data_IF_855964627886
#
_entry.id   IF_855964627886
#
_cell.length_a   1.000
_cell.length_b   1.000
_cell.length_c   1.000
_cell.angle_alpha   90.00
_cell.angle_beta   90.00
_cell.angle_gamma   90.00
#
_symmetry.space_group_name_H-M   'P 1'
#
loop_
_entity.id
_entity.type
_entity.pdbx_description
1 polymer ?
#
# COMPACT_ATOMS: atom_id res chain seq x y z
N UNK A 1 94.97 51.35 37.76
CA UNK A 1 93.98 51.99 38.63
C UNK A 1 92.35 52.14 38.12
N UNK A 2 91.66 51.85 39.55
CA UNK A 2 90.11 51.65 39.48
C UNK A 2 89.50 50.23 39.11
N UNK A 3 88.99 50.33 41.05
CA UNK A 3 88.10 49.27 41.58
C UNK A 3 86.89 48.89 40.99
N UNK A 4 86.59 47.90 40.60
CA UNK A 4 85.02 48.14 40.55
C UNK A 4 84.67 46.69 41.51
N UNK A 5 83.48 47.11 42.47
CA UNK A 5 83.00 46.57 43.42
C UNK A 5 81.84 45.61 42.37
N UNK A 6 81.82 44.07 42.58
CA UNK A 6 80.54 43.12 42.27
C UNK A 6 79.33 43.35 43.59
N UNK A 7 78.59 43.82 43.37
CA UNK A 7 77.03 44.18 43.84
C UNK A 7 76.18 42.47 43.74
N UNK A 8 76.48 40.95 44.95
CA UNK A 8 75.38 40.40 44.23
C UNK A 8 74.08 40.51 44.95
N UNK A 9 72.97 40.31 43.85
CA UNK A 9 71.51 40.16 43.75
C UNK A 9 71.33 38.99 44.21
N UNK A 10 70.78 38.38 45.72
CA UNK A 10 70.25 37.49 45.79
C UNK A 10 68.91 37.50 45.22
N UNK A 11 68.42 36.87 44.32
CA UNK A 11 67.41 36.47 43.88
C UNK A 11 66.67 35.85 44.48
N UNK A 12 65.29 36.02 44.93
CA UNK A 12 64.06 35.31 45.41
C UNK A 12 64.04 34.12 44.82
N UNK A 13 63.96 32.48 45.61
CA UNK A 13 63.78 31.06 44.64
C UNK A 13 62.17 31.35 44.70
N UNK A 14 61.55 31.93 43.36
CA UNK A 14 60.41 31.26 42.98
C UNK A 14 60.09 29.80 43.50
N UNK A 15 59.23 29.21 44.25
CA UNK A 15 58.80 27.92 44.53
C UNK A 15 58.08 27.66 43.52
N UNK A 16 57.74 26.70 42.33
CA UNK A 16 57.35 26.22 41.94
C UNK A 16 55.40 26.23 42.67
N UNK A 17 54.41 26.15 41.82
CA UNK A 17 53.13 26.28 42.23
C UNK A 17 52.70 24.82 42.74
N UNK A 18 52.86 24.29 43.56
CA UNK A 18 52.42 22.73 43.73
C UNK A 18 51.13 22.58 42.42
N UNK A 19 51.58 21.76 42.25
CA UNK A 19 50.01 21.39 40.91
C UNK A 19 49.19 20.76 42.32
N UNK A 20 47.73 21.21 41.52
CA UNK A 20 46.56 20.99 41.75
C UNK A 20 45.99 19.75 41.69
N UNK A 21 45.97 18.86 42.71
CA UNK A 21 45.92 17.29 43.17
C UNK A 21 44.55 17.23 41.70
N UNK A 22 44.93 16.46 40.70
CA UNK A 22 44.16 15.98 39.44
C UNK A 22 43.07 15.17 40.51
N UNK A 23 41.89 15.77 40.09
CA UNK A 23 40.67 14.90 41.00
C UNK A 23 40.27 14.10 39.73
N UNK A 24 40.81 12.83 39.19
CA UNK A 24 40.55 11.55 38.57
C UNK A 24 38.69 11.58 38.82
N UNK A 25 38.25 12.14 37.74
CA UNK A 25 37.17 12.13 36.99
C UNK A 25 36.98 10.44 37.40
N UNK A 26 36.44 9.92 38.49
CA UNK A 26 36.40 8.73 39.21
C UNK A 26 34.64 7.89 37.92
N UNK A 27 34.15 9.14 37.33
CA UNK A 27 32.92 8.66 37.26
C UNK A 27 32.90 8.25 35.45
N UNK A 28 31.64 7.80 34.73
CA UNK A 28 31.33 7.35 33.82
C UNK A 28 32.06 8.29 32.87
N UNK A 29 32.29 8.24 31.47
CA UNK A 29 32.30 9.36 30.65
C UNK A 29 30.97 9.92 30.30
N UNK A 30 31.18 11.08 29.71
CA UNK A 30 29.82 11.50 29.93
C UNK A 30 29.12 11.37 28.83
N UNK A 31 29.38 10.93 27.82
CA UNK A 31 28.81 10.34 26.63
C UNK A 31 28.05 8.63 26.78
N UNK A 32 28.50 8.01 27.86
CA UNK A 32 27.89 6.60 28.43
C UNK A 32 26.80 7.38 29.56
N UNK A 33 27.57 8.52 30.57
CA UNK A 33 26.67 8.58 31.08
C UNK A 33 25.15 8.98 31.48
N UNK A 34 25.02 10.09 29.78
CA UNK A 34 23.97 10.89 28.99
C UNK A 34 22.78 9.76 29.00
N UNK A 35 22.68 8.56 28.77
CA UNK A 35 22.05 7.47 28.75
C UNK A 35 21.56 6.76 29.82
N UNK A 36 22.17 6.95 31.20
CA UNK A 36 21.45 6.39 32.61
C UNK A 36 20.91 7.41 33.08
N UNK A 37 19.79 7.25 32.68
CA UNK A 37 18.86 8.04 33.09
C UNK A 37 18.15 7.20 35.17
N UNK A 38 18.01 7.90 35.81
CA UNK A 38 16.86 7.35 36.72
C UNK A 38 16.35 6.05 36.65
N UNK A 39 16.39 5.33 37.27
CA UNK A 39 16.19 3.43 37.26
C UNK A 39 14.35 3.79 37.35
N UNK A 40 14.50 4.98 38.11
CA UNK A 40 12.75 5.18 38.38
C UNK A 40 12.15 6.42 37.71
N UNK A 41 12.78 7.01 36.54
CA UNK A 41 12.07 8.11 35.74
C UNK A 41 11.16 7.38 34.74
N UNK A 42 10.17 7.67 34.59
CA UNK A 42 9.02 8.00 34.09
C UNK A 42 8.53 6.22 34.41
N UNK A 43 8.92 5.46 35.06
CA UNK A 43 8.24 4.54 35.71
C UNK A 43 6.94 4.95 37.10
N UNK A 44 5.65 4.92 36.65
CA UNK A 44 4.09 5.00 36.78
C UNK A 44 3.77 4.15 37.92
N UNK A 45 4.71 2.94 38.57
CA UNK A 45 3.76 1.95 39.42
C UNK A 45 4.25 2.69 40.93
N UNK A 46 3.89 2.47 41.85
CA UNK A 46 4.08 2.59 42.96
C UNK A 46 5.48 1.58 43.41
N UNK A 47 6.45 1.69 44.12
CA UNK A 47 7.87 1.33 44.49
C UNK A 47 7.69 1.32 46.28
N UNK A 48 7.83 0.19 47.00
CA UNK A 48 8.83 0.65 48.52
C UNK A 48 9.62 1.37 48.46
N UNK A 49 9.53 2.69 49.04
CA UNK A 49 10.28 3.12 49.25
C UNK A 49 11.96 2.75 49.60
N UNK A 50 12.25 1.70 50.20
CA UNK A 50 13.56 1.54 50.65
C UNK A 50 13.83 0.90 49.36
N UNK A 51 13.19 -0.37 48.71
CA UNK A 51 13.65 -0.58 47.35
C UNK A 51 14.11 0.51 46.31
N UNK A 52 12.88 1.62 46.66
CA UNK A 52 13.65 2.87 45.68
C UNK A 52 14.71 3.71 46.01
N UNK A 53 14.97 3.97 47.16
CA UNK A 53 16.20 4.40 47.59
C UNK A 53 17.60 3.50 47.43
N UNK A 54 17.35 2.42 47.40
CA UNK A 54 18.57 1.49 47.01
C UNK A 54 19.37 1.65 45.66
N UNK A 55 17.95 1.53 44.82
CA UNK A 55 17.82 2.09 43.09
C UNK A 55 18.29 2.99 43.17
N UNK A 56 18.11 3.76 43.60
CA UNK A 56 18.74 5.36 43.70
C UNK A 56 20.13 5.19 43.82
N UNK A 57 20.65 4.75 45.16
CA UNK A 57 22.27 4.64 45.54
C UNK A 57 22.75 4.01 44.99
N UNK A 58 22.47 2.83 44.48
CA UNK A 58 23.13 2.28 43.34
C UNK A 58 23.23 2.97 42.24
N UNK A 59 22.30 3.32 41.70
CA UNK A 59 23.07 3.84 40.31
C UNK A 59 23.19 5.33 40.40
N UNK A 60 23.62 6.01 41.36
CA UNK A 60 24.26 7.06 41.55
C UNK A 60 25.77 6.93 42.02
N UNK A 61 26.01 5.26 42.59
CA UNK A 61 27.00 4.84 42.65
C UNK A 61 28.22 4.62 41.42
N UNK A 62 27.02 3.91 40.76
CA UNK A 62 27.26 3.56 39.09
C UNK A 62 27.92 4.72 38.29
N UNK A 63 27.13 5.82 37.93
CA UNK A 63 27.11 6.78 37.13
C UNK A 63 28.54 7.88 38.11
N UNK A 64 28.84 7.68 39.54
CA UNK A 64 29.84 9.20 39.86
C UNK A 64 31.40 8.43 40.39
N UNK A 65 30.86 7.31 40.44
CA UNK A 65 32.05 6.39 41.13
C UNK A 65 32.77 4.99 39.81
N UNK A 66 31.27 4.56 38.91
CA UNK A 66 31.76 3.56 37.63
C UNK A 66 31.57 2.36 38.68
N UNK A 67 30.74 1.90 39.63
CA UNK A 67 30.11 1.13 40.75
C UNK A 67 29.82 0.10 39.78
N UNK A 68 30.40 -0.30 38.64
CA UNK A 68 29.36 -1.47 38.27
C UNK A 68 29.28 -2.74 38.74
N UNK A 69 30.05 -3.38 39.65
CA UNK A 69 29.63 -4.61 40.59
C UNK A 69 28.47 -4.58 41.62
N UNK A 70 28.92 -3.71 42.05
CA UNK A 70 27.89 -2.84 43.58
C UNK A 70 26.09 -2.65 42.52
N UNK A 71 26.30 -2.02 41.13
CA UNK A 71 24.86 -1.17 40.91
C UNK A 71 24.10 -3.20 40.37
N UNK A 72 25.19 -3.94 39.81
CA UNK A 72 25.00 -5.36 39.40
C UNK A 72 24.35 -6.20 40.75
N UNK A 73 24.95 -6.32 41.88
CA UNK A 73 24.67 -7.18 43.24
C UNK A 73 23.17 -6.39 43.35
N UNK A 74 23.07 -5.41 43.80
CA UNK A 74 22.39 -4.37 44.04
C UNK A 74 20.87 -4.72 43.21
N UNK A 75 21.17 -4.81 42.07
CA UNK A 75 19.58 -5.33 41.18
C UNK A 75 19.79 -6.92 41.00
N UNK A 76 20.19 -7.48 41.41
CA UNK A 76 20.24 -9.16 41.78
C UNK A 76 19.64 -8.89 42.81
N UNK A 77 20.12 -8.34 44.54
CA UNK A 77 19.16 -8.71 45.30
C UNK A 77 17.68 -7.98 45.15
N UNK A 78 17.52 -7.52 44.29
CA UNK A 78 16.02 -6.79 44.29
C UNK A 78 15.26 -7.83 43.32
N UNK A 79 15.87 -8.45 42.19
CA UNK A 79 15.34 -8.93 41.33
C UNK A 79 14.71 -10.62 42.12
N UNK A 80 15.68 -11.00 43.10
CA UNK A 80 15.54 -12.18 44.08
C UNK A 80 14.23 -11.85 44.51
N UNK A 81 13.84 -10.92 44.88
CA UNK A 81 13.03 -10.37 46.10
C UNK A 81 11.45 -10.18 45.21
N UNK A 82 11.63 -9.37 43.74
CA UNK A 82 10.71 -9.34 42.52
C UNK A 82 11.37 -9.59 41.34
N UNK A 83 11.06 -10.49 40.84
CA UNK A 83 12.04 -11.03 39.66
C UNK A 83 11.14 -10.03 38.08
N UNK A 84 10.26 -9.75 38.40
CA UNK A 84 9.37 -8.74 37.52
C UNK A 84 9.77 -7.03 37.86
N UNK A 85 10.61 -6.67 38.96
CA UNK A 85 10.40 -5.21 38.72
C UNK A 85 11.60 -4.95 38.24
N UNK A 86 10.87 -4.06 37.22
CA UNK A 86 11.35 -2.96 35.41
C UNK A 86 12.73 -2.27 36.17
N UNK A 87 12.52 -1.49 37.08
CA UNK A 87 13.61 -0.68 37.98
C UNK A 87 14.81 -1.43 37.92
N UNK A 88 15.00 -2.58 38.60
CA UNK A 88 15.67 -3.33 39.38
C UNK A 88 16.71 -3.59 37.30
N UNK A 89 15.84 -4.27 36.83
CA UNK A 89 16.36 -4.78 35.21
C UNK A 89 16.78 -3.93 34.69
N UNK A 90 15.71 -2.42 34.30
CA UNK A 90 17.18 -0.66 33.96
C UNK A 90 18.51 -0.49 34.89
N UNK A 91 18.57 -1.14 36.02
CA UNK A 91 19.86 -0.64 36.79
C UNK A 91 20.63 -2.05 36.12
N UNK A 92 20.44 -3.24 36.24
CA UNK A 92 21.09 -4.29 35.90
C UNK A 92 21.68 -4.05 34.16
N UNK A 93 20.75 -3.28 33.20
CA UNK A 93 21.18 -3.39 32.45
C UNK A 93 21.88 -2.16 32.31
N UNK A 94 22.18 -0.87 32.92
CA UNK A 94 22.80 0.07 33.44
C UNK A 94 24.53 -0.48 33.39
N UNK A 95 24.30 -1.19 34.35
CA UNK A 95 25.76 -1.76 34.29
C UNK A 95 26.39 -2.95 33.55
N UNK A 96 25.42 -3.27 32.62
CA UNK A 96 25.71 -4.60 31.36
C UNK A 96 26.47 -3.27 30.28
N UNK A 97 25.28 -2.10 30.02
CA UNK A 97 25.78 -1.14 29.29
C UNK A 97 27.19 -0.03 29.12
N UNK A 98 27.68 -0.46 31.06
CA UNK A 98 28.76 0.13 31.00
C UNK A 98 29.77 -0.24 31.31
N UNK A 99 29.68 -1.77 31.12
CA UNK A 99 30.65 -2.38 30.17
C UNK A 99 30.53 -3.02 28.96
N UNK A 100 29.98 -2.22 28.11
CA UNK A 100 29.96 -2.52 26.66
C UNK A 100 29.17 -3.62 26.32
N UNK A 101 28.36 -4.60 26.86
CA UNK A 101 27.47 -5.75 27.06
C UNK A 101 26.43 -5.45 26.26
N UNK A 102 26.43 -5.11 25.01
CA UNK A 102 25.03 -4.26 24.44
C UNK A 102 23.89 -5.58 24.38
N UNK A 103 24.35 -6.00 23.58
CA UNK A 103 23.22 -7.40 23.34
C UNK A 103 22.68 -7.70 24.82
N UNK A 104 22.82 -7.53 26.09
CA UNK A 104 22.84 -8.21 27.38
C UNK A 104 22.06 -6.86 27.30
N UNK A 105 22.01 -5.88 27.04
CA UNK A 105 21.16 -5.15 27.38
C UNK A 105 19.81 -5.07 26.86
N UNK A 106 19.84 -4.99 25.52
CA UNK A 106 18.82 -5.38 24.65
C UNK A 106 17.57 -6.61 24.85
N UNK A 107 18.41 -7.78 25.46
CA UNK A 107 17.95 -9.04 25.39
C UNK A 107 17.14 -9.02 26.93
N UNK A 108 17.52 -7.56 27.79
CA UNK A 108 17.43 -7.60 28.98
C UNK A 108 15.45 -6.54 28.79
N UNK A 109 15.97 -5.91 28.43
CA UNK A 109 15.03 -4.78 28.32
C UNK A 109 14.17 -4.79 27.33
N UNK A 110 13.98 -5.41 26.38
CA UNK A 110 13.09 -5.89 25.17
C UNK A 110 11.58 -6.15 25.57
N UNK A 111 11.56 -7.13 26.86
CA UNK A 111 10.53 -7.08 27.30
C UNK A 111 10.26 -6.43 27.96
N UNK A 112 10.28 -5.83 28.60
CA UNK A 112 10.45 -4.67 29.98
C UNK A 112 10.07 -3.42 28.74
N UNK A 113 10.52 -3.23 27.76
CA UNK A 113 10.15 -1.76 26.90
C UNK A 113 8.46 -2.57 26.19
N UNK A 114 8.15 -3.82 26.03
CA UNK A 114 6.96 -4.22 25.33
C UNK A 114 5.90 -4.16 26.34
N UNK A 115 6.43 -4.10 27.59
CA UNK A 115 5.32 -3.98 28.53
C UNK A 115 4.92 -2.53 29.30
N UNK A 116 6.20 -1.89 28.98
CA UNK A 116 5.80 -0.31 29.64
C UNK A 116 6.86 0.40 28.31
N UNK A 117 5.59 0.65 27.15
CA UNK A 117 6.13 1.25 25.92
C UNK A 117 6.69 2.76 26.12
N UNK A 118 6.09 3.23 27.17
CA UNK A 118 5.99 4.76 27.67
C UNK A 118 7.65 5.16 29.08
N UNK A 119 8.28 3.66 29.52
CA UNK A 119 9.10 3.60 30.23
C UNK A 119 10.45 4.48 30.02
N UNK A 120 10.44 6.01 30.12
CA UNK A 120 11.92 6.39 29.72
C UNK A 120 13.13 6.14 30.32
N UNK A 121 13.58 5.89 31.35
CA UNK A 121 14.76 4.94 31.67
C UNK A 121 15.58 3.68 31.00
N UNK A 122 13.87 2.74 30.64
CA UNK A 122 14.29 1.65 29.78
C UNK A 122 14.36 1.67 28.78
N UNK A 123 13.72 2.51 28.06
CA UNK A 123 13.96 2.75 26.21
C UNK A 123 14.93 4.03 25.85
N UNK A 124 15.37 4.74 27.02
CA UNK A 124 16.00 5.36 26.21
C UNK A 124 17.94 4.87 26.13
N UNK A 125 17.55 3.57 26.97
CA UNK A 125 18.82 2.56 27.50
C UNK A 125 19.12 1.58 26.36
N UNK A 126 17.73 0.66 26.16
CA UNK A 126 17.27 0.13 25.09
C UNK A 126 17.99 0.51 23.90
N UNK A 127 17.38 1.85 23.64
CA UNK A 127 17.55 3.20 21.96
C UNK A 127 18.86 2.99 21.47
N UNK A 128 19.47 3.42 23.01
CA UNK A 128 21.30 3.45 23.29
C UNK A 128 22.10 2.08 22.51
N UNK A 129 21.53 1.23 23.20
CA UNK A 129 22.19 -0.07 22.94
C UNK A 129 22.04 -0.77 21.87
N UNK A 130 20.78 -0.61 21.17
CA UNK A 130 20.55 -0.71 19.96
C UNK A 130 21.39 -0.33 18.60
N UNK A 131 21.29 0.73 19.04
CA UNK A 131 22.30 1.78 18.18
C UNK A 131 23.58 0.98 17.90
N UNK A 132 24.36 0.93 19.27
CA UNK A 132 25.87 0.47 19.37
C UNK A 132 25.51 -1.02 18.18
N UNK A 133 24.67 -1.78 18.53
CA UNK A 133 24.50 -2.92 17.74
C UNK A 133 24.04 -2.53 16.63
N UNK A 134 24.10 -1.63 16.06
CA UNK A 134 23.20 -0.60 14.59
C UNK A 134 22.14 -1.49 14.17
N UNK A 135 20.93 -1.46 15.18
CA UNK A 135 19.81 -2.10 14.81
C UNK A 135 19.25 -0.60 15.10
N UNK A 136 19.34 -0.30 13.82
CA UNK A 136 18.85 1.51 13.99
C UNK A 136 17.12 1.28 13.71
N UNK A 137 16.38 -0.01 13.77
CA UNK A 137 14.76 0.30 13.54
C UNK A 137 14.43 -0.25 14.74
N UNK A 138 15.04 -1.10 15.71
CA UNK A 138 14.79 -1.24 17.48
C UNK A 138 15.28 0.40 17.79
N UNK A 139 16.27 0.86 17.94
CA UNK A 139 16.59 1.93 18.27
C UNK A 139 15.65 3.21 17.79
N UNK A 140 15.34 3.47 16.52
CA UNK A 140 14.22 4.17 16.49
C UNK A 140 12.93 4.08 16.93
N UNK A 141 12.40 2.95 17.14
CA UNK A 141 11.18 2.80 17.60
C UNK A 141 11.22 2.86 19.38
N UNK A 142 12.37 2.46 19.72
CA UNK A 142 12.57 2.88 21.32
C UNK A 142 12.62 4.09 21.97
N UNK A 143 13.36 5.10 21.07
CA UNK A 143 13.55 6.39 20.98
C UNK A 143 11.86 7.41 21.01
N UNK A 144 11.28 6.59 19.58
CA UNK A 144 10.16 7.13 19.59
C UNK A 144 9.21 7.03 20.66
N UNK A 145 8.97 5.80 21.47
CA UNK A 145 8.13 5.64 22.50
C UNK A 145 8.53 6.14 23.21
N UNK A 146 9.65 7.07 24.02
CA UNK A 146 9.44 7.92 24.93
C UNK A 146 9.50 9.55 24.14
N UNK A 147 9.58 9.87 23.08
CA UNK A 147 9.21 11.44 22.63
C UNK A 147 9.74 12.20 22.83
N UNK A 148 8.75 12.84 23.03
CA UNK A 148 9.27 14.46 23.24
C UNK A 148 9.22 14.68 25.14
N UNK A 149 9.23 13.45 26.00
CA UNK A 149 9.71 13.48 27.32
C UNK A 149 11.00 13.86 27.57
N UNK A 150 11.75 13.33 26.60
CA UNK A 150 13.26 12.94 26.64
C UNK A 150 14.29 14.00 25.84
N UNK A 151 14.32 14.97 25.95
CA UNK A 151 15.06 16.12 24.78
C UNK A 151 16.26 15.13 23.85
N UNK A 152 16.91 14.10 24.49
CA UNK A 152 18.02 13.52 24.10
C UNK A 152 16.89 12.18 23.04
N UNK A 153 16.66 11.69 23.33
CA UNK A 153 15.48 11.00 22.30
C UNK A 153 14.87 11.67 21.05
N UNK A 154 14.49 12.69 21.37
CA UNK A 154 13.85 13.55 20.35
C UNK A 154 15.50 13.88 19.08
N UNK A 155 16.12 14.29 19.63
CA UNK A 155 17.13 14.53 18.68
C UNK A 155 17.85 13.15 18.11
N UNK A 156 17.80 12.65 18.75
CA UNK A 156 18.31 10.75 17.90
C UNK A 156 17.18 10.56 17.22
N UNK A 157 16.01 10.52 17.30
CA UNK A 157 15.20 10.66 16.25
C UNK A 157 15.00 11.05 15.37
N UNK A 158 15.49 12.57 14.90
CA UNK A 158 15.64 13.02 13.82
C UNK A 158 16.67 12.67 13.02
N UNK A 159 18.08 12.41 13.47
CA UNK A 159 19.63 11.96 13.54
C UNK A 159 18.90 10.33 12.67
N UNK A 160 18.27 9.67 12.77
CA UNK A 160 17.71 7.85 12.70
C UNK A 160 17.09 8.11 11.94
N UNK A 161 15.87 9.02 11.81
CA UNK A 161 14.82 8.89 11.24
C UNK A 161 15.10 8.65 9.60
N UNK A 162 15.87 9.28 8.94
CA UNK A 162 15.99 8.91 7.29
C UNK A 162 16.57 7.20 6.95
N UNK A 163 17.32 6.95 8.11
CA UNK A 163 17.77 5.56 8.10
C UNK A 163 16.85 4.46 8.20
N UNK A 164 16.09 4.55 9.65
CA UNK A 164 15.01 3.83 9.83
C UNK A 164 14.37 3.15 8.57
N UNK A 165 13.70 4.67 8.18
CA UNK A 165 12.80 4.37 6.95
C UNK A 165 13.10 3.72 5.84
N UNK A 166 14.39 3.98 5.21
CA UNK A 166 15.28 3.00 4.48
C UNK A 166 15.34 1.59 5.07
N UNK A 167 15.80 1.25 5.80
CA UNK A 167 15.64 0.15 6.69
C UNK A 167 14.76 -0.55 6.02
N UNK A 168 13.32 -0.34 7.06
CA UNK A 168 11.78 -0.77 6.80
C UNK A 168 11.61 -0.77 5.10
N UNK A 169 11.64 -0.04 4.61
CA UNK A 169 11.68 -0.02 3.02
C UNK A 169 12.07 -1.21 2.33
N UNK A 170 13.61 -1.45 2.78
CA UNK A 170 14.17 -2.60 2.28
C UNK A 170 13.22 -3.90 2.83
N UNK A 171 13.52 -3.81 3.82
CA UNK A 171 13.02 -4.94 4.64
C UNK A 171 11.42 -5.33 4.20
N UNK A 172 10.69 -4.17 3.75
CA UNK A 172 9.46 -4.56 3.27
C UNK A 172 9.47 -5.44 2.04
N UNK A 173 10.16 -4.63 1.02
CA UNK A 173 10.84 -5.10 -0.25
C UNK A 173 11.00 -6.23 -0.37
N UNK A 174 11.99 -6.97 0.68
CA UNK A 174 12.88 -8.20 0.50
C UNK A 174 11.09 -9.34 1.19
N UNK A 175 10.55 -9.18 2.08
CA UNK A 175 9.64 -9.53 2.21
C UNK A 175 8.58 -9.70 0.80
N UNK A 176 8.18 -8.76 0.69
CA UNK A 176 7.49 -9.03 -0.67
C UNK A 176 8.33 -9.92 -2.17
N UNK A 177 9.21 -9.80 -2.27
CA UNK A 177 10.47 -10.70 -3.30
C UNK A 177 10.61 -11.87 -2.98
N UNK A 178 10.33 -12.27 -1.53
CA UNK A 178 10.84 -13.77 -0.60
C UNK A 178 8.99 -14.38 -0.17
N UNK A 179 7.84 -13.81 -0.63
CA UNK A 179 6.02 -14.00 -1.05
C UNK A 179 5.94 -13.92 0.74
N UNK A 180 7.01 -13.14 2.08
CA UNK A 180 6.83 -13.10 3.04
C UNK A 180 5.69 -12.19 3.29
N UNK A 181 4.20 -12.25 3.02
CA UNK A 181 3.16 -11.10 2.77
C UNK A 181 3.37 -10.50 4.17
N UNK A 182 3.28 -11.33 5.43
CA UNK A 182 3.27 -10.97 7.12
C UNK A 182 3.79 -10.06 7.22
N UNK A 183 5.44 -10.53 7.22
CA UNK A 183 6.54 -9.45 7.12
C UNK A 183 6.55 -8.54 6.86
N UNK A 184 6.21 -8.20 5.10
CA UNK A 184 6.02 -6.95 4.37
C UNK A 184 5.10 -6.00 5.27
N UNK A 185 3.59 -6.80 5.31
CA UNK A 185 2.61 -5.67 6.01
C UNK A 185 2.97 -5.47 6.81
N UNK A 186 3.90 -6.09 7.73
CA UNK A 186 4.53 -5.18 9.67
C UNK A 186 5.41 -4.47 9.38
N UNK A 187 6.13 -4.00 7.98
CA UNK A 187 7.40 -3.18 7.99
C UNK A 187 6.42 -2.38 7.19
N UNK A 188 5.34 -2.18 6.48
CA UNK A 188 4.75 -1.05 5.95
C UNK A 188 3.72 -0.55 7.25
N UNK A 189 3.19 -1.24 8.30
CA UNK A 189 2.13 -0.75 9.69
C UNK A 189 3.29 0.27 10.10
N UNK A 190 4.43 -0.10 10.69
CA UNK A 190 5.52 0.69 10.90
C UNK A 190 6.21 2.05 9.88
N UNK A 191 6.07 1.82 8.66
CA UNK A 191 6.26 2.84 7.62
C UNK A 191 5.29 4.31 7.84
N UNK A 192 3.81 3.50 7.96
CA UNK A 192 3.06 3.99 7.89
C UNK A 192 2.68 5.14 9.21
N UNK A 193 3.23 4.24 10.20
CA UNK A 193 3.06 5.49 11.71
C UNK A 193 4.45 5.85 12.06
N UNK A 194 5.68 5.82 11.49
CA UNK A 194 6.87 6.65 11.68
C UNK A 194 7.18 8.08 10.39
N UNK A 195 6.74 7.40 8.54
CA UNK A 195 6.85 8.15 7.87
C UNK A 195 5.27 8.48 6.82
N UNK A 196 4.06 8.54 6.95
CA UNK A 196 3.31 8.33 6.44
C UNK A 196 2.89 9.05 5.28
N UNK A 197 3.96 10.09 5.39
CA UNK A 197 3.59 10.80 3.82
C UNK A 197 5.28 10.80 2.68
N UNK A 198 5.65 10.03 3.11
CA UNK A 198 6.74 9.40 2.71
C UNK A 198 6.88 8.66 1.58
N UNK A 199 7.49 9.00 0.41
CA UNK A 199 7.30 8.35 -0.82
C UNK A 199 7.45 6.85 -1.09
N UNK A 200 8.77 6.47 -0.40
CA UNK A 200 9.41 5.03 0.48
C UNK A 200 7.77 4.11 1.03
N UNK A 201 6.97 5.02 1.73
CA UNK A 201 5.35 4.48 2.96
C UNK A 201 4.77 4.63 1.57
N UNK A 202 4.77 5.37 0.71
CA UNK A 202 3.23 5.16 -0.41
C UNK A 202 3.18 4.35 -1.52
N UNK A 203 4.64 4.20 -1.53
CA UNK A 203 5.31 2.99 -2.85
C UNK A 203 5.25 1.46 -1.98
N UNK A 204 5.53 1.82 -1.02
CA UNK A 204 5.15 0.35 -0.15
C UNK A 204 3.90 0.00 -0.12
N UNK A 205 3.18 0.81 0.09
CA UNK A 205 1.59 0.36 0.19
C UNK A 205 1.02 0.08 -0.85
N UNK A 206 1.43 0.44 -2.18
CA UNK A 206 1.08 0.07 -3.35
C UNK A 206 1.48 -1.44 -3.15
N UNK A 207 2.90 -1.61 -3.72
CA UNK A 207 3.26 -2.92 -3.38
C UNK A 207 2.42 -4.06 -2.79
N UNK A 208 2.46 -3.51 -1.77
CA UNK A 208 2.02 -4.35 -0.48
C UNK A 208 0.52 -4.73 -1.23
N UNK A 209 -0.36 -4.00 -1.86
CA UNK A 209 -1.73 -3.90 -2.33
C UNK A 209 -1.86 -4.62 -3.59
N UNK A 210 -0.98 -4.53 -4.36
CA UNK A 210 -0.89 -5.23 -5.34
C UNK A 210 -0.34 -6.71 -5.32
N UNK A 211 1.01 -7.05 -4.07
CA UNK A 211 0.86 -8.33 -3.84
C UNK A 211 -0.30 -9.11 -3.12
N UNK A 212 -0.98 -8.82 -3.15
CA UNK A 212 -2.75 -8.97 -1.96
C UNK A 212 -3.74 -9.87 -3.03
N UNK A 213 -3.82 -8.56 -4.41
CA UNK A 213 -4.66 -8.30 -4.78
C UNK A 213 -6.06 -7.32 -4.73
N UNK A 214 -5.25 -6.24 -3.94
CA UNK A 214 -6.58 -5.48 -3.07
C UNK A 214 -6.28 -4.05 -4.11
N UNK A 215 -7.07 -4.11 -5.09
CA UNK A 215 -7.20 -2.99 -6.11
C UNK A 215 -7.44 -1.67 -5.54
N UNK A 216 -8.26 -2.06 -4.41
CA UNK A 216 -9.18 -0.47 -3.27
C UNK A 216 -8.24 -0.02 -2.84
N UNK A 217 -7.04 -0.63 -2.04
CA UNK A 217 -5.52 -0.59 -1.30
C UNK A 217 -4.94 -0.29 -1.75
N UNK A 218 -4.66 -0.65 -3.71
CA UNK A 218 -3.85 0.14 -4.72
C UNK A 218 -4.14 1.36 -4.84
N UNK A 219 -5.69 1.36 -5.08
CA UNK A 219 -6.08 3.05 -5.60
C UNK A 219 -5.67 4.11 -4.53
N UNK A 220 -6.22 4.08 -3.23
CA UNK A 220 -5.98 4.59 -1.99
C UNK A 220 -4.34 5.11 -2.25
N UNK A 221 -3.08 4.39 -2.57
CA UNK A 221 -2.23 4.12 -2.38
C UNK A 221 -1.69 5.32 -3.83
N UNK A 222 -1.85 4.86 -4.99
CA UNK A 222 -1.57 5.33 -6.38
C UNK A 222 -2.47 7.29 -6.00
N UNK A 223 -3.59 6.88 -5.37
CA UNK A 223 -3.93 8.57 -5.44
C UNK A 223 -2.81 9.70 -4.57
N UNK A 224 -2.80 9.20 -4.05
CA UNK A 224 -1.69 9.78 -2.76
C UNK A 224 -0.23 9.53 -3.77
N UNK A 225 0.25 8.86 -4.32
CA UNK A 225 1.15 8.71 -5.14
C UNK A 225 1.58 10.22 -6.36
N UNK A 226 0.24 9.92 -6.96
CA UNK A 226 -0.16 11.08 -7.81
C UNK A 226 -0.64 12.32 -7.40
N UNK A 227 -0.73 12.57 -6.49
CA UNK A 227 -0.57 13.41 -5.48
C UNK A 227 0.68 14.35 -5.41
N UNK A 228 1.77 13.31 -4.91
CA UNK A 228 3.03 13.37 -4.59
C UNK A 228 3.75 13.65 -6.07
N UNK A 229 3.51 13.12 -7.16
CA UNK A 229 4.12 12.76 -8.64
C UNK A 229 3.16 13.56 -9.59
N UNK A 230 2.78 14.67 -9.89
CA UNK A 230 1.39 15.09 -10.95
C UNK A 230 1.56 14.76 -11.83
N UNK A 231 3.02 14.60 -12.29
CA UNK A 231 3.50 14.11 -14.21
C UNK A 231 4.02 13.04 -14.45
N UNK A 232 3.78 11.83 -13.33
CA UNK A 232 4.43 10.76 -13.43
C UNK A 232 3.49 10.10 -14.41
N UNK A 233 3.75 9.75 -15.86
CA UNK A 233 2.35 9.51 -16.89
C UNK A 233 2.22 7.88 -16.16
N UNK A 234 3.40 6.77 -15.73
CA UNK A 234 2.50 5.10 -14.80
C UNK A 234 1.61 5.60 -14.11
N UNK A 235 2.01 6.27 -12.99
CA UNK A 235 0.89 6.14 -11.79
C UNK A 235 -0.42 7.05 -12.40
N UNK A 236 -0.13 7.64 -13.30
CA UNK A 236 -1.51 8.45 -13.69
C UNK A 236 -2.48 7.12 -14.50
N UNK A 237 -1.15 6.81 -15.50
CA UNK A 237 -2.13 5.48 -16.28
C UNK A 237 -2.74 4.34 -15.32
N UNK A 238 -2.35 3.83 -14.01
CA UNK A 238 -2.38 3.08 -13.43
C UNK A 238 -3.58 3.51 -12.92
N UNK A 239 -3.47 4.65 -12.19
CA UNK A 239 -4.87 5.32 -11.62
C UNK A 239 -5.93 5.38 -12.34
N UNK A 240 -5.63 5.47 -13.76
CA UNK A 240 -6.91 5.55 -14.77
C UNK A 240 -7.58 4.04 -14.54
N UNK A 241 -6.86 3.20 -14.49
CA UNK A 241 -7.38 1.74 -14.77
C UNK A 241 -7.68 1.56 -13.33
N UNK A 242 -7.30 1.51 -11.97
CA UNK A 242 -8.29 1.81 -10.64
C UNK A 242 -9.08 1.90 -10.71
N UNK A 243 -9.37 3.51 -11.63
CA UNK A 243 -10.39 4.51 -11.02
C UNK A 243 -11.84 3.60 -11.74
N UNK A 244 -11.64 3.21 -13.27
CA UNK A 244 -12.28 2.45 -13.86
C UNK A 244 -12.74 0.92 -13.39
N UNK A 245 -11.89 0.16 -12.51
CA UNK A 245 -11.81 -0.91 -12.44
C UNK A 245 -12.74 -0.89 -10.57
N UNK A 246 -12.30 0.09 -9.30
CA UNK A 246 -13.19 -0.10 -8.33
C UNK A 246 -13.45 1.04 -8.00
N UNK A 247 -13.34 2.45 -8.37
CA UNK A 247 -13.39 3.56 -7.81
C UNK A 247 -14.32 4.52 -9.20
N UNK A 248 -14.06 5.44 -8.95
CA UNK A 248 -14.87 6.52 -9.57
C UNK A 248 -14.73 6.53 -11.49
N UNK A 249 -15.42 6.08 -12.40
CA UNK A 249 -15.56 6.15 -13.49
C UNK A 249 -14.89 7.73 -14.02
N UNK A 250 -15.48 8.50 -13.62
CA UNK A 250 -15.85 10.01 -13.68
C UNK A 250 -14.31 10.61 -13.91
N UNK A 251 -13.64 10.37 -12.80
CA UNK A 251 -12.17 10.93 -12.34
C UNK A 251 -11.53 10.12 -13.04
N UNK A 252 -11.78 8.49 -13.48
CA UNK A 252 -10.75 8.03 -14.81
C UNK A 252 -10.65 8.23 -15.99
N UNK A 253 -11.93 8.97 -16.46
CA UNK A 253 -11.98 9.83 -17.64
C UNK A 253 -11.58 11.10 -17.78
N UNK A 254 -11.85 11.65 -16.52
CA UNK A 254 -10.91 13.41 -16.26
C UNK A 254 -9.60 13.11 -16.65
N UNK A 255 -8.68 12.38 -16.04
CA UNK A 255 -7.13 11.81 -16.13
C UNK A 255 -7.06 11.31 -17.07
N UNK A 256 -7.65 10.39 -18.24
CA UNK A 256 -7.21 9.71 -19.24
C UNK A 256 -7.69 11.19 -20.40
N UNK A 257 -8.34 11.78 -20.17
CA UNK A 257 -8.42 13.46 -21.51
C UNK A 257 -7.07 14.29 -20.95
N UNK A 258 -6.80 14.51 -19.83
CA UNK A 258 -5.16 14.85 -19.53
C UNK A 258 -4.48 14.60 -20.31
N UNK A 259 -4.16 13.11 -20.16
CA UNK A 259 -3.14 12.12 -20.99
C UNK A 259 -3.18 12.41 -22.10
N UNK A 260 -4.19 12.30 -23.20
CA UNK A 260 -4.69 12.10 -24.32
C UNK A 260 -4.54 13.64 -24.83
N UNK A 261 -4.99 14.70 -23.79
CA UNK A 261 -4.16 16.18 -24.51
C UNK A 261 -3.14 16.51 -24.56
N UNK A 262 -2.40 15.63 -23.17
CA UNK A 262 -0.86 16.41 -23.55
C UNK A 262 0.21 15.19 -24.54
N UNK A 263 -0.29 14.24 -24.75
CA UNK A 263 0.00 13.48 -25.81
C UNK A 263 -0.67 12.93 -26.95
N UNK A 264 -1.10 14.19 -27.74
CA UNK A 264 -2.18 13.77 -28.82
C UNK A 264 -1.84 12.29 -30.05
N UNK A 265 -0.65 11.89 -30.15
CA UNK A 265 -0.11 11.69 -31.08
C UNK A 265 0.41 10.14 -30.14
N UNK A 266 -0.07 9.71 -29.20
CA UNK A 266 -0.21 8.56 -28.66
C UNK A 266 -1.11 7.80 -28.08
N UNK A 267 -1.19 6.49 -29.06
CA UNK A 267 -2.24 5.71 -29.44
C UNK A 267 -2.96 4.75 -27.88
N UNK A 268 -1.26 4.78 -27.25
CA UNK A 268 -1.51 4.41 -25.92
C UNK A 268 -2.62 5.31 -25.40
N UNK A 269 -2.28 6.47 -24.55
CA UNK A 269 -2.95 7.03 -24.23
C UNK A 269 -4.63 7.36 -25.14
N UNK A 270 -4.46 7.41 -26.09
CA UNK A 270 -6.03 7.13 -26.97
C UNK A 270 -6.87 5.92 -26.77
N UNK A 271 -6.28 4.72 -26.74
CA UNK A 271 -7.11 3.89 -26.16
C UNK A 271 -7.65 3.81 -25.08
N UNK A 272 -6.59 4.42 -24.01
CA UNK A 272 -7.42 4.39 -22.65
C UNK A 272 -8.39 5.66 -22.34
N UNK A 273 -8.43 6.53 -23.03
CA UNK A 273 -9.53 7.52 -23.15
C UNK A 273 -10.56 6.91 -23.59
N UNK A 274 -10.21 6.17 -24.81
CA UNK A 274 -11.93 5.54 -25.42
C UNK A 274 -12.32 4.56 -24.37
N UNK A 275 -11.33 3.82 -23.63
CA UNK A 275 -11.54 2.82 -22.35
C UNK A 275 -12.88 3.11 -21.34
N UNK A 276 -12.01 4.61 -21.06
CA UNK A 276 -12.36 5.71 -20.23
C UNK A 276 -13.57 6.13 -19.92
N UNK A 277 -14.04 6.64 -21.87
CA UNK A 277 -15.48 6.90 -21.83
C UNK A 277 -16.11 5.74 -21.80
N UNK A 278 -16.27 4.68 -22.23
CA UNK A 278 -17.28 4.17 -22.23
C UNK A 278 -17.72 3.56 -20.76
N UNK A 279 -16.82 3.36 -20.04
CA UNK A 279 -16.61 2.72 -18.80
C UNK A 279 -17.84 3.76 -18.07
N UNK A 280 -16.98 5.10 -18.76
CA UNK A 280 -18.27 6.36 -17.41
C UNK A 280 -19.67 6.58 -18.07
N UNK A 281 -19.55 6.17 -19.52
CA UNK A 281 -21.05 6.07 -20.55
C UNK A 281 -21.43 4.36 -19.52
N UNK A 282 -21.51 3.58 -19.42
CA UNK A 282 -21.59 2.54 -18.23
C UNK A 282 -21.81 2.92 -16.93
N UNK A 283 -21.27 3.59 -16.51
CA UNK A 283 -21.94 3.86 -15.14
C UNK A 283 -22.95 4.77 -15.18
N UNK A 284 -23.41 5.54 -16.13
CA UNK A 284 -24.45 6.16 -16.51
C UNK A 284 -25.96 5.72 -16.48
N UNK A 285 -25.66 4.33 -16.68
CA UNK A 285 -26.83 3.36 -17.20
C UNK A 285 -27.66 3.13 -15.92
N UNK A 286 -29.20 2.57 -16.05
CA UNK A 286 -29.50 2.25 -15.10
C UNK A 286 -28.95 1.41 -13.88
N UNK A 287 -29.06 0.91 -12.76
CA UNK A 287 -28.22 0.29 -11.84
C UNK A 287 -28.51 -1.22 -12.36
N UNK A 288 -30.02 -2.06 -13.12
CA UNK A 288 -30.37 -3.04 -13.58
C UNK A 288 -29.34 -3.25 -14.74
N UNK A 289 -28.97 -2.44 -15.30
CA UNK A 289 -28.19 -2.56 -16.53
C UNK A 289 -26.93 -2.73 -16.18
N UNK A 290 -25.91 -1.83 -15.08
CA UNK A 290 -24.98 -2.16 -14.54
C UNK A 290 -24.81 -3.30 -13.64
N UNK A 291 -25.79 -3.86 -13.43
CA UNK A 291 -25.90 -5.61 -12.71
C UNK A 291 -25.84 -6.54 -13.61
N UNK A 292 -26.42 -6.65 -14.68
CA UNK A 292 -26.04 -7.45 -15.90
C UNK A 292 -24.94 -6.84 -16.07
N UNK A 293 -24.15 -6.22 -16.62
CA UNK A 293 -23.10 -6.24 -16.91
C UNK A 293 -21.96 -6.76 -16.24
N UNK A 294 -22.11 -6.88 -14.58
CA UNK A 294 -21.11 -7.28 -13.93
C UNK A 294 -21.71 -9.20 -13.34
N UNK A 295 -22.30 -9.80 -14.05
CA UNK A 295 -22.59 -11.11 -14.15
C UNK A 295 -21.76 -12.04 -14.52
N UNK A 296 -21.45 -12.49 -14.10
CA UNK A 296 -20.49 -13.89 -14.11
C UNK A 296 -21.03 -15.02 -15.56
N UNK A 297 -22.12 -15.05 -15.42
CA UNK A 297 -22.86 -15.81 -16.69
C UNK A 297 -24.27 -15.08 -17.03
N UNK A 298 -24.15 -14.86 -18.38
CA UNK A 298 -25.26 -14.28 -18.79
C UNK A 298 -26.49 -15.23 -19.41
N UNK A 299 -27.60 -14.61 -19.24
CA UNK A 299 -28.52 -15.49 -20.08
C UNK A 299 -28.74 -14.33 -21.16
N UNK A 300 -29.97 -15.22 -22.02
CA UNK A 300 -30.66 -14.53 -24.01
C UNK A 300 -30.63 -13.35 -23.06
N UNK A 301 -31.73 -13.13 -22.13
CA UNK A 301 -32.36 -11.58 -21.79
C UNK A 301 -31.89 -11.13 -20.95
N UNK A 302 -30.07 -11.13 -20.28
CA UNK A 302 -29.69 -10.05 -19.78
C UNK A 302 -28.64 -9.81 -21.13
N UNK A 303 -28.34 -10.60 -22.47
CA UNK A 303 -28.02 -10.30 -23.30
C UNK A 303 -28.44 -8.88 -24.43
N UNK A 304 -29.89 -9.60 -24.37
CA UNK A 304 -30.98 -8.70 -25.10
C UNK A 304 -30.75 -7.06 -24.24
N UNK A 305 -30.80 -6.69 -22.96
CA UNK A 305 -30.71 -5.71 -22.30
C UNK A 305 -29.70 -5.22 -22.10
N UNK A 306 -28.52 -5.83 -22.41
CA UNK A 306 -26.86 -5.48 -22.93
C UNK A 306 -27.07 -4.69 -24.22
N UNK A 307 -27.30 -4.93 -25.05
CA UNK A 307 -27.90 -4.79 -26.82
C UNK A 307 -28.41 -3.27 -26.77
N UNK A 308 -29.65 -3.48 -26.24
CA UNK A 308 -30.72 -2.33 -26.19
C UNK A 308 -30.46 -1.10 -25.64
N UNK A 309 -29.42 -1.58 -24.61
CA UNK A 309 -28.96 -0.16 -23.68
C UNK A 309 -27.56 0.45 -24.23
N UNK A 310 -26.62 -0.65 -24.76
CA UNK A 310 -25.42 0.09 -25.08
C UNK A 310 -25.16 0.28 -26.79
N UNK A 311 -26.12 -0.32 -27.30
CA UNK A 311 -25.73 -0.15 -28.73
C UNK A 311 -27.41 0.94 -29.15
N UNK A 312 -27.34 2.21 -29.52
CA UNK A 312 -27.90 3.26 -29.68
C UNK A 312 -28.85 2.64 -30.95
N UNK A 313 -28.68 2.01 -31.62
CA UNK A 313 -29.23 1.16 -33.29
C UNK A 313 -30.34 0.35 -32.65
N UNK A 314 -29.96 -0.22 -31.91
CA UNK A 314 -30.69 -1.15 -31.43
C UNK A 314 -31.67 -0.31 -30.79
N UNK A 315 -31.54 0.61 -30.09
CA UNK A 315 -33.54 1.04 -29.24
C UNK A 315 -33.77 1.70 -30.32
N UNK A 316 -33.29 2.90 -31.08
CA UNK A 316 -33.72 3.35 -31.75
C UNK A 316 -34.60 3.14 -33.19
N UNK A 317 -33.72 2.21 -33.87
CA UNK A 317 -34.22 1.82 -35.33
C UNK A 317 -35.80 1.49 -35.71
N UNK A 318 -36.02 1.49 -36.71
CA UNK A 318 -37.56 0.76 -37.00
C UNK A 318 -37.14 -0.94 -37.01
N UNK A 319 -38.19 -1.34 -36.31
CA UNK A 319 -38.39 -3.16 -36.08
C UNK A 319 -38.64 -3.26 -38.29
N UNK A 320 -38.14 -4.25 -38.50
CA UNK A 320 -38.45 -4.82 -39.58
C UNK A 320 -39.45 -6.16 -40.15
N UNK A 321 -39.97 -6.22 -38.62
CA UNK A 321 -41.28 -7.40 -38.66
C UNK A 321 -41.54 -7.78 -37.28
N UNK A 322 -42.82 -7.85 -37.08
CA UNK A 322 -43.64 -8.00 -35.96
C UNK A 322 -43.77 -9.71 -35.38
N UNK A 323 -42.07 -9.95 -34.91
CA UNK A 323 -42.14 -11.29 -34.31
C UNK A 323 -42.68 -11.13 -33.00
N UNK A 324 -43.38 -12.65 -32.77
CA UNK A 324 -43.94 -12.82 -31.10
C UNK A 324 -43.31 -13.92 -30.79
N UNK A 325 -42.73 -13.43 -29.24
CA UNK A 325 -41.95 -14.35 -28.36
C UNK A 325 -42.72 -14.28 -27.56
N UNK A 326 -43.80 -15.68 -27.15
CA UNK A 326 -45.03 -15.68 -26.39
C UNK A 326 -44.53 -16.23 -25.31
N UNK A 327 -43.43 -16.41 -24.75
CA UNK A 327 -42.60 -16.49 -23.15
C UNK A 327 -41.99 -15.20 -22.62
N UNK A 328 -42.21 -14.13 -23.41
CA UNK A 328 -41.87 -13.22 -22.45
C UNK A 328 -42.89 -12.37 -22.47
N UNK A 329 -44.02 -12.38 -22.35
CA UNK A 329 -45.44 -11.18 -22.18
C UNK A 329 -45.21 -10.44 -20.81
N UNK A 330 -44.99 -11.49 -19.58
CA UNK A 330 -44.81 -11.15 -18.35
C UNK A 330 -43.13 -10.94 -17.71
N UNK A 331 -42.58 -10.95 -19.31
CA UNK A 331 -41.13 -10.89 -18.37
C UNK A 331 -40.53 -9.70 -18.27
N UNK A 332 -40.21 -9.03 -17.00
CA UNK A 332 -39.53 -8.18 -16.83
C UNK A 332 -38.54 -7.52 -17.36
N UNK A 333 -37.83 -8.25 -18.50
CA UNK A 333 -37.29 -7.28 -19.91
C UNK A 333 -37.86 -7.51 -20.91
N UNK A 334 -39.46 -7.42 -20.71
CA UNK A 334 -39.92 -7.55 -22.29
C UNK A 334 -39.60 -6.64 -23.23
N UNK A 335 -39.81 -5.67 -23.45
CA UNK A 335 -39.56 -4.30 -23.57
C UNK A 335 -38.02 -4.57 -24.83
N UNK A 336 -36.93 -4.57 -23.73
CA UNK A 336 -35.49 -5.18 -24.49
C UNK A 336 -35.72 -6.34 -25.57
N UNK A 337 -35.81 -7.59 -25.09
CA UNK A 337 -36.41 -8.71 -25.70
C UNK A 337 -37.13 -8.61 -26.79
N UNK A 338 -38.03 -7.93 -26.78
CA UNK A 338 -39.11 -7.58 -27.55
C UNK A 338 -38.62 -7.10 -28.87
N UNK A 339 -38.01 -6.00 -28.20
CA UNK A 339 -36.72 -5.18 -29.68
C UNK A 339 -35.80 -5.61 -30.36
N UNK A 340 -34.97 -6.59 -29.68
CA UNK A 340 -33.91 -7.29 -30.44
C UNK A 340 -34.58 -8.34 -31.15
N UNK A 341 -35.55 -9.13 -30.81
CA UNK A 341 -36.80 -10.22 -31.55
C UNK A 341 -37.03 -9.58 -32.81
N UNK A 342 -37.52 -8.41 -32.55
CA UNK A 342 -38.22 -7.81 -34.08
C UNK A 342 -37.30 -7.07 -34.88
N UNK A 343 -35.97 -6.68 -34.57
CA UNK A 343 -35.03 -6.74 -35.03
C UNK A 343 -34.43 -7.51 -35.83
N UNK A 344 -34.44 -8.71 -35.78
CA UNK A 344 -34.10 -10.14 -36.35
C UNK A 344 -32.70 -10.54 -35.71
N UNK A 345 -32.49 -9.70 -34.65
CA UNK A 345 -30.99 -9.99 -34.35
C UNK A 345 -30.54 -11.02 -33.27
N UNK A 346 -31.70 -11.40 -32.70
CA UNK A 346 -32.01 -12.56 -31.96
C UNK A 346 -33.31 -13.47 -32.02
N UNK A 347 -32.86 -14.95 -32.10
CA UNK A 347 -34.29 -15.29 -32.76
C UNK A 347 -34.87 -16.00 -32.08
N UNK A 348 -36.11 -16.39 -32.02
CA UNK A 348 -37.53 -17.14 -31.24
C UNK A 348 -37.68 -18.83 -32.09
N UNK A 349 -37.61 -19.69 -31.38
CA UNK A 349 -38.09 -20.60 -32.08
C UNK A 349 -39.00 -21.15 -33.27
N UNK A 350 -39.22 -21.27 -33.80
CA UNK A 350 -39.36 -21.22 -35.29
C UNK A 350 -41.32 -21.91 -35.00
N UNK A 351 -41.78 -23.15 -34.14
CA UNK A 351 -42.92 -23.44 -33.90
C UNK A 351 -43.40 -23.30 -32.70
N UNK A 352 -42.67 -22.65 -31.44
CA UNK A 352 -43.29 -22.12 -30.24
C UNK A 352 -42.92 -20.96 -30.01
N UNK A 353 -42.78 -20.49 -30.78
CA UNK A 353 -42.28 -18.92 -30.86
C UNK A 353 -41.65 -18.58 -29.30
N UNK A 354 -40.96 -19.30 -28.69
CA UNK A 354 -40.14 -19.23 -27.60
C UNK A 354 -39.07 -18.50 -27.96
N UNK A 355 -38.69 -17.38 -26.84
CA UNK A 355 -37.32 -16.61 -26.86
C UNK A 355 -36.47 -17.62 -25.41
N UNK A 356 -36.73 -18.33 -24.71
CA UNK A 356 -36.35 -18.56 -23.67
C UNK A 356 -35.05 -17.90 -23.06
N UNK A 357 -35.89 -17.02 -21.86
CA UNK A 357 -35.17 -15.68 -21.93
C UNK A 357 -33.94 -16.08 -20.81
N UNK A 358 -34.39 -17.28 -19.72
CA UNK A 358 -33.43 -17.91 -18.85
C UNK A 358 -32.45 -18.88 -19.86
N UNK A 359 -32.58 -19.39 -20.87
CA UNK A 359 -31.75 -20.00 -21.57
C UNK A 359 -30.10 -19.56 -21.32
N UNK A 360 -28.93 -19.78 -20.49
CA UNK A 360 -27.43 -19.53 -20.99
C UNK A 360 -27.30 -18.95 -22.29
N UNK A 361 -26.60 -18.35 -22.43
CA UNK A 361 -25.51 -17.65 -23.29
C UNK A 361 -24.38 -18.28 -23.99
N UNK A 362 -24.06 -19.16 -24.71
CA UNK A 362 -23.14 -19.23 -24.91
C UNK A 362 -22.01 -18.25 -25.68
N UNK A 363 -20.78 -18.23 -25.83
CA UNK A 363 -20.10 -17.22 -26.16
C UNK A 363 -20.40 -16.89 -27.97
N UNK A 364 -20.05 -18.14 -28.54
CA UNK A 364 -20.67 -18.18 -30.02
C UNK A 364 -21.87 -17.69 -30.30
N UNK A 365 -22.94 -17.62 -29.69
CA UNK A 365 -24.65 -17.67 -29.75
C UNK A 365 -24.28 -16.29 -29.86
N UNK A 366 -23.53 -15.49 -28.67
CA UNK A 366 -23.44 -13.63 -28.90
C UNK A 366 -22.44 -13.27 -29.62
N UNK A 367 -21.69 -13.76 -30.02
CA UNK A 367 -20.96 -13.46 -31.37
C UNK A 367 -21.83 -13.59 -32.57
N UNK A 368 -22.94 -14.52 -33.18
CA UNK A 368 -23.72 -14.36 -33.99
C UNK A 368 -24.41 -13.30 -34.36
N UNK A 369 -24.69 -12.74 -33.24
CA UNK A 369 -26.25 -11.70 -32.27
C UNK A 369 -24.94 -10.34 -32.84
N UNK A 370 -24.06 -10.32 -32.50
CA UNK A 370 -22.90 -9.48 -32.71
C UNK A 370 -22.73 -9.22 -34.46
N UNK A 371 -22.86 -10.33 -35.01
CA UNK A 371 -21.92 -10.27 -36.62
C UNK A 371 -23.71 -9.77 -36.77
N UNK A 372 -24.79 -10.51 -36.82
CA UNK A 372 -26.05 -9.51 -37.36
C UNK A 372 -26.13 -8.29 -36.79
N UNK A 373 -26.07 -7.83 -35.76
CA UNK A 373 -25.77 -6.46 -35.27
C UNK A 373 -25.32 -5.68 -36.56
N UNK A 374 -24.08 -6.31 -36.90
CA UNK A 374 -22.98 -5.47 -37.67
C UNK A 374 -23.65 -5.32 -39.19
N UNK A 375 -24.36 -6.70 -39.76
CA UNK A 375 -24.72 -6.42 -40.95
C UNK A 375 -26.08 -5.43 -40.98
N UNK A 376 -26.74 -5.83 -39.91
CA UNK A 376 -28.24 -4.69 -40.04
C UNK A 376 -27.53 -3.45 -39.72
N UNK A 377 -26.84 -2.53 -39.55
CA UNK A 377 -26.71 -1.20 -38.94
C UNK A 377 -25.10 -0.97 -39.64
N UNK A 378 -24.23 -2.04 -39.51
CA UNK A 378 -22.93 -0.98 -40.61
C UNK A 378 -22.89 -1.17 -41.82
N UNK A 379 -22.22 -0.40 -42.49
CA UNK A 379 -22.74 0.21 -44.10
C UNK A 379 -21.85 -0.26 -44.45
N UNK A 380 -21.34 -0.95 -45.63
CA UNK A 380 -20.15 -0.91 -46.25
C UNK A 380 -18.88 -2.08 -45.44
N UNK A 381 -19.05 -2.93 -44.45
CA UNK A 381 -18.18 -3.81 -43.62
C UNK A 381 -17.76 -5.19 -44.23
N UNK A 382 -17.05 -4.67 -45.35
CA UNK A 382 -16.15 -5.76 -46.20
C UNK A 382 -15.65 -6.82 -45.27
N UNK A 383 -15.74 -6.95 -44.47
CA UNK A 383 -15.46 -7.72 -43.58
C UNK A 383 -16.58 -9.08 -43.26
N UNK A 384 -17.94 -8.30 -43.40
CA UNK A 384 -18.87 -9.45 -43.47
C UNK A 384 -19.19 -10.06 -45.02
N UNK A 385 -18.86 -9.58 -46.01
CA UNK A 385 -19.02 -10.54 -47.50
C UNK A 385 -17.73 -11.70 -47.37
N UNK A 386 -17.14 -11.68 -46.75
CA UNK A 386 -15.50 -12.70 -46.75
C UNK A 386 -16.46 -13.83 -46.88
N UNK A 387 -15.57 -14.99 -47.68
CA UNK A 387 -15.69 -16.51 -47.33
C UNK A 387 -15.68 -17.11 -45.97
N UNK A 388 -14.46 -16.41 -45.36
CA UNK A 388 -13.94 -16.73 -43.20
C UNK A 388 -15.58 -16.41 -42.85
N UNK A 389 -16.50 -14.99 -42.95
CA UNK A 389 -17.50 -14.96 -42.07
C UNK A 389 -18.82 -15.85 -42.71
N UNK A 390 -18.58 -16.48 -43.20
CA UNK A 390 -19.57 -17.91 -43.40
C UNK A 390 -18.73 -19.17 -43.53
N UNK A 391 -17.92 -19.43 -42.88
CA UNK A 391 -17.29 -20.96 -42.25
C UNK A 391 -17.69 -21.13 -41.36
N UNK A 392 -17.45 -20.71 -40.21
CA UNK A 392 -18.02 -20.60 -38.58
C UNK A 392 -17.86 -18.90 -38.26
N UNK A 393 -18.53 -19.27 -37.18
CA UNK A 393 -19.26 -17.23 -36.07
C UNK A 393 -17.57 -17.11 -35.70
N UNK A 394 -16.79 -17.72 -35.83
CA UNK A 394 -15.14 -17.47 -35.00
C UNK A 394 -14.53 -16.83 -36.21
N UNK A 395 -14.92 -17.44 -36.94
CA UNK A 395 -13.76 -16.89 -38.49
C UNK A 395 -14.29 -15.68 -38.84
N UNK A 396 -15.64 -15.36 -38.75
CA UNK A 396 -16.56 -14.29 -39.04
C UNK A 396 -16.41 -13.01 -37.95
N UNK A 397 -16.08 -13.43 -36.55
CA UNK A 397 -15.58 -12.43 -36.08
C UNK A 397 -14.53 -12.02 -35.55
N UNK A 398 -13.64 -13.13 -35.94
CA UNK A 398 -11.86 -12.77 -36.46
C UNK A 398 -11.62 -11.51 -37.81
N UNK A 399 -12.48 -11.92 -38.95
CA UNK A 399 -12.53 -11.16 -39.96
C UNK A 399 -12.72 -10.05 -39.88
N UNK A 400 -13.99 -9.62 -38.82
CA UNK A 400 -14.15 -8.16 -38.31
C UNK A 400 -13.81 -7.65 -37.33
N UNK A 401 -12.48 -8.09 -36.99
CA UNK A 401 -12.02 -7.83 -35.61
C UNK A 401 -12.66 -7.23 -34.18
N UNK A 402 -13.91 -8.23 -34.19
CA UNK A 402 -14.81 -8.41 -32.75
C UNK A 402 -13.71 -9.14 -31.66
N UNK A 403 -12.87 -9.96 -32.39
CA UNK A 403 -11.81 -10.99 -31.63
C UNK A 403 -10.29 -10.75 -31.93
N UNK A 404 -9.34 -10.72 -31.31
CA UNK A 404 -8.33 -10.36 -31.46
C UNK A 404 -7.23 -11.28 -31.74
N UNK A 405 -8.07 -12.56 -31.00
CA UNK A 405 -7.28 -13.94 -31.52
C UNK A 405 -8.06 -15.31 -31.53
N UNK A 406 -8.00 -16.18 -32.02
CA UNK A 406 -8.44 -17.57 -32.04
C UNK A 406 -8.43 -18.24 -30.64
N UNK A 407 -7.61 -17.59 -29.64
CA UNK A 407 -7.99 -17.87 -28.34
C UNK A 407 -9.21 -17.24 -27.96
N UNK A 408 -9.63 -16.44 -28.19
CA UNK A 408 -10.79 -15.36 -27.75
C UNK A 408 -11.78 -15.70 -27.74
N UNK A 409 -12.18 -16.88 -29.18
CA UNK A 409 -13.13 -17.46 -29.42
C UNK A 409 -14.11 -18.42 -28.80
N UNK A 410 -13.27 -19.65 -28.21
CA UNK A 410 -13.83 -20.50 -27.06
C UNK A 410 -15.91 -20.65 -27.14
N UNK A 411 -15.99 -20.96 -28.25
CA UNK A 411 -17.51 -20.73 -28.71
C UNK A 411 -18.56 -21.77 -27.59
N UNK A 412 -18.23 -22.81 -26.81
CA UNK A 412 -18.65 -22.92 -25.97
C UNK A 412 -18.71 -22.93 -24.39
N UNK A 413 -18.35 -22.17 -24.20
CA UNK A 413 -17.90 -21.39 -22.70
C UNK A 413 -19.44 -20.39 -22.57
N UNK A 414 -19.80 -20.41 -21.25
CA UNK A 414 -20.99 -19.21 -20.61
C UNK A 414 -20.21 -18.02 -21.02
N UNK A 415 -20.46 -16.48 -21.09
CA UNK A 415 -20.07 -15.39 -21.51
C UNK A 415 -20.48 -14.71 -20.40
N UNK A 416 -19.79 -14.21 -19.76
CA UNK A 416 -19.59 -13.30 -18.33
C UNK A 416 -20.26 -11.50 -19.14
N UNK A 417 -21.43 -11.06 -18.34
CA UNK A 417 -21.09 -9.29 -18.66
C UNK A 417 -20.27 -8.42 -19.09
N UNK A 418 -18.74 -8.71 -18.12
CA UNK A 418 -17.51 -8.23 -18.80
C UNK A 418 -17.06 -8.12 -19.98
N UNK A 419 -17.26 -9.47 -20.31
CA UNK A 419 -16.65 -10.07 -21.51
C UNK A 419 -17.43 -9.38 -22.67
N UNK A 420 -19.09 -9.65 -22.75
CA UNK A 420 -20.44 -9.00 -23.86
C UNK A 420 -20.09 -7.65 -23.71
N UNK A 421 -20.05 -6.82 -22.89
CA UNK A 421 -19.88 -5.64 -22.85
C UNK A 421 -18.22 -5.25 -23.60
N UNK A 422 -17.36 -5.28 -23.50
CA UNK A 422 -16.22 -5.37 -24.15
C UNK A 422 -16.21 -5.64 -25.72
N UNK A 423 -17.10 -7.18 -26.25
CA UNK A 423 -17.14 -7.47 -27.12
C UNK A 423 -18.50 -6.37 -28.04
N UNK A 424 -19.34 -5.60 -27.31
CA UNK A 424 -20.39 -4.88 -27.70
C UNK A 424 -19.71 -3.49 -28.04
N UNK A 425 -18.94 -3.02 -27.07
CA UNK A 425 -17.94 -1.92 -27.15
C UNK A 425 -16.78 -2.05 -28.30
N UNK A 426 -15.96 -3.42 -28.80
CA UNK A 426 -15.69 -3.54 -30.47
C UNK A 426 -16.48 -3.18 -31.26
N UNK A 427 -18.40 -3.92 -31.42
CA UNK A 427 -19.07 -3.79 -32.39
C UNK A 427 -19.43 -2.03 -32.50
N UNK A 428 -19.35 -1.39 -31.26
CA UNK A 428 -19.70 -0.05 -31.58
C UNK A 428 -18.94 0.67 -32.53
N UNK A 429 -17.32 0.24 -31.74
CA UNK A 429 -16.19 1.08 -32.61
C UNK A 429 -16.65 1.09 -34.29
N UNK A 430 -16.86 -0.34 -34.65
CA UNK A 430 -17.17 -0.85 -36.13
C UNK A 430 -17.95 -0.02 -36.77
N UNK A 431 -18.99 0.00 -36.21
CA UNK A 431 -20.06 0.98 -36.59
C UNK A 431 -20.07 2.48 -36.34
N UNK A 432 -19.06 2.78 -35.98
CA UNK A 432 -18.57 4.32 -36.07
C UNK A 432 -19.23 5.03 -34.97
N UNK A 433 -19.76 4.23 -33.92
CA UNK A 433 -20.46 5.02 -32.66
C UNK A 433 -19.66 5.06 -31.23
N UNK A 434 -18.49 5.34 -31.47
CA UNK A 434 -17.30 4.77 -30.45
C UNK A 434 -17.60 6.74 -29.66
#
# INVERSE_FOLDING_TARGET
MLTGLGLGACAPRVTAPVPAPVIEDRGLPRAVAVYLADPLEGYAQEIDPTRADELRVAHRALVRESDVAGARDAAAGLLDIDAALPPAHVLAAQADFAEGLYRAVVDRLLPVGDRLPTYVAGQLLLGRAAEELGDVALAYAAYRAIGTRQPLALQRLGELHPRAVEILAHRLQEGLRTGKLDEAQKNLDLLQSWAPSELATLEGARSVAVAKGDEVAELAAVQLLAARRPADREILERRVELELAVGDPSQGLQIAQGLAAEHPDDAAAARLLDAARYRWRLSMLPQAVQDVAAHPDLDRADFAVLLYWLVPDVRYARPSAGRIATDVLDHPRQEEIVRVVNLGLMDVDATLHHFSPSAPLRRSGALRVLLRTLASFGEGLSCLDGAAAQSSVCAGALGCDLLLSDEECRPGEALSGGAAVELIRRTLKLLGAS
#
